data_IF_340517338017
#
_entry.id   IF_340517338017
#
_cell.length_a   1.000
_cell.length_b   1.000
_cell.length_c   1.000
_cell.angle_alpha   90.00
_cell.angle_beta   90.00
_cell.angle_gamma   90.00
#
_symmetry.space_group_name_H-M   'P 1'
#
loop_
_entity.id
_entity.type
_entity.pdbx_description
1 polymer ?
#
# COMPACT_ATOMS: atom_id res chain seq x y z
N UNK A 1 4.89 2.84 23.24
CA UNK A 1 5.63 1.71 21.97
C UNK A 1 6.11 2.86 21.02
N UNK A 2 7.25 2.67 20.57
CA UNK A 2 7.77 3.45 19.92
C UNK A 2 7.24 2.52 18.06
N UNK A 3 6.41 3.59 17.72
CA UNK A 3 6.31 3.56 16.05
C UNK A 3 7.36 3.04 15.36
N UNK A 4 6.72 2.13 14.03
CA UNK A 4 7.51 1.89 13.09
C UNK A 4 8.56 2.96 12.51
N UNK A 5 7.64 3.65 12.01
CA UNK A 5 7.52 4.81 10.80
C UNK A 5 8.73 5.75 11.37
N UNK A 6 9.06 6.06 13.11
CA UNK A 6 10.01 6.38 13.69
C UNK A 6 11.24 6.34 13.25
N UNK A 7 11.51 4.95 12.87
CA UNK A 7 13.09 4.54 12.33
C UNK A 7 13.47 5.14 10.88
N UNK A 8 12.84 5.56 10.22
CA UNK A 8 12.64 6.21 9.60
C UNK A 8 12.62 7.79 9.14
N UNK A 9 12.33 8.05 9.81
CA UNK A 9 12.35 9.69 9.86
C UNK A 9 13.22 10.57 11.17
N UNK A 10 13.31 10.09 12.41
CA UNK A 10 14.02 10.68 13.44
C UNK A 10 15.38 10.07 13.40
N UNK A 11 15.76 11.46 14.07
CA UNK A 11 17.53 11.18 13.61
C UNK A 11 18.27 12.12 12.29
N UNK A 12 19.57 12.45 13.38
CA UNK A 12 20.29 13.54 12.12
C UNK A 12 20.62 12.45 10.90
N UNK A 13 21.08 10.64 11.10
CA UNK A 13 20.92 9.92 10.41
C UNK A 13 19.68 10.16 9.16
N UNK A 14 18.59 10.18 9.04
CA UNK A 14 17.65 10.14 8.63
C UNK A 14 17.32 11.25 7.63
N UNK A 15 18.33 12.60 7.64
CA UNK A 15 18.11 13.58 6.94
C UNK A 15 17.84 13.42 5.41
N UNK A 16 18.39 12.40 4.82
CA UNK A 16 18.34 12.32 3.46
C UNK A 16 16.60 11.26 3.65
N UNK A 17 16.29 10.53 4.25
CA UNK A 17 14.57 9.88 4.59
C UNK A 17 13.86 11.09 4.26
N UNK A 18 13.98 12.24 5.24
CA UNK A 18 13.23 13.02 5.07
C UNK A 18 13.15 13.95 3.99
N UNK A 19 14.56 14.17 3.32
CA UNK A 19 14.77 14.95 1.89
C UNK A 19 13.95 13.88 0.69
N UNK A 20 13.90 12.79 0.80
CA UNK A 20 13.03 12.50 -0.34
C UNK A 20 11.61 12.18 0.20
N UNK A 21 11.02 12.31 1.28
CA UNK A 21 9.66 12.02 1.70
C UNK A 21 9.32 13.88 1.26
N UNK A 22 10.03 14.85 1.46
CA UNK A 22 9.67 15.92 1.28
C UNK A 22 9.44 16.25 -0.25
N UNK A 23 10.24 15.79 -0.98
CA UNK A 23 10.39 15.52 -2.27
C UNK A 23 9.17 15.03 -3.04
N UNK A 24 8.71 14.20 -2.09
CA UNK A 24 7.08 14.10 -2.44
C UNK A 24 6.14 14.54 -1.85
N UNK A 25 5.95 15.92 -1.50
CA UNK A 25 5.39 16.85 -0.94
C UNK A 25 4.83 16.76 0.50
N UNK A 26 5.75 15.67 1.06
CA UNK A 26 5.18 15.85 2.75
C UNK A 26 5.87 17.00 3.40
N UNK A 27 5.31 17.62 4.27
CA UNK A 27 5.38 18.50 5.21
C UNK A 27 6.16 17.72 6.43
N UNK A 28 6.76 18.81 7.27
CA UNK A 28 7.18 18.38 8.52
C UNK A 28 6.22 17.79 9.51
N UNK A 29 4.84 18.41 9.49
CA UNK A 29 3.88 18.04 10.23
C UNK A 29 3.57 16.72 9.87
N UNK A 30 3.52 16.05 8.78
CA UNK A 30 2.67 14.71 7.73
C UNK A 30 4.37 13.19 8.48
N UNK A 31 5.54 13.79 8.66
CA UNK A 31 6.53 12.90 9.01
C UNK A 31 6.32 13.25 10.42
N UNK A 32 5.76 13.42 11.04
CA UNK A 32 5.94 13.46 12.76
C UNK A 32 4.19 12.55 13.02
N UNK A 33 3.69 12.25 12.21
CA UNK A 33 2.13 11.17 12.27
C UNK A 33 2.82 9.49 11.99
N UNK A 34 2.18 9.09 12.56
CA UNK A 34 2.07 7.75 12.21
C UNK A 34 2.13 7.26 10.68
N UNK A 35 2.56 6.39 9.90
CA UNK A 35 2.50 5.87 8.63
C UNK A 35 1.65 4.93 8.13
N UNK A 36 0.36 5.18 7.03
CA UNK A 36 -0.32 4.01 7.20
C UNK A 36 0.16 3.76 5.54
N UNK A 37 0.48 2.56 5.46
CA UNK A 37 0.37 1.89 3.89
C UNK A 37 -1.24 1.75 3.64
N UNK A 38 -1.42 2.06 2.48
CA UNK A 38 -2.86 1.57 1.58
C UNK A 38 -2.69 1.31 0.79
N UNK A 39 -2.93 -0.30 0.60
CA UNK A 39 -2.51 -0.79 -0.47
C UNK A 39 -3.68 -1.12 -1.28
N UNK A 40 -3.77 -1.49 -2.59
CA UNK A 40 -4.78 -1.58 -3.94
C UNK A 40 -4.31 -3.00 -4.79
N UNK A 41 -4.97 -3.49 -5.63
CA UNK A 41 -5.18 -4.33 -6.10
C UNK A 41 -5.39 -3.38 -7.89
N UNK A 42 -5.80 -2.27 -8.14
CA UNK A 42 -6.30 -1.23 -8.94
C UNK A 42 -5.17 -2.02 -10.21
N UNK A 43 -5.95 -2.55 -11.06
CA UNK A 43 -5.52 -3.02 -12.46
C UNK A 43 -6.56 -2.75 -13.70
N UNK A 44 -5.95 -2.86 -14.96
CA UNK A 44 -6.90 -2.81 -16.20
C UNK A 44 -7.49 -3.81 -16.66
N UNK A 45 -6.39 -5.12 -15.58
CA UNK A 45 -6.31 -7.01 -16.55
C UNK A 45 -8.04 -7.29 -16.15
N UNK A 46 -8.72 -6.63 -15.12
CA UNK A 46 -9.74 -7.26 -14.34
C UNK A 46 -11.21 -5.92 -14.12
N UNK A 47 -12.78 -6.05 -14.77
CA UNK A 47 -13.80 -4.90 -14.82
C UNK A 47 -13.28 -4.64 -12.86
N UNK A 48 -12.94 -5.50 -12.09
CA UNK A 48 -13.13 -5.66 -10.39
C UNK A 48 -12.32 -4.47 -10.00
N UNK A 49 -11.62 -4.93 -10.41
CA UNK A 49 -10.04 -3.41 -10.39
C UNK A 49 -9.67 -2.13 -10.35
N UNK A 50 -10.19 -2.15 -11.55
CA UNK A 50 -10.58 -0.95 -12.09
C UNK A 50 -10.56 0.29 -11.57
N UNK A 51 -11.69 0.51 -10.70
CA UNK A 51 -12.10 1.34 -10.05
C UNK A 51 -11.37 1.65 -8.29
N UNK A 52 -10.61 0.94 -7.99
CA UNK A 52 -9.27 0.40 -6.87
C UNK A 52 -8.87 2.21 -6.27
N UNK A 53 -8.38 1.98 -7.67
CA UNK A 53 -7.39 3.87 -7.60
C UNK A 53 -7.80 4.52 -7.02
N UNK A 54 -9.24 4.59 -7.43
CA UNK A 54 -10.43 6.11 -7.28
C UNK A 54 -11.27 5.65 -5.64
N UNK A 55 -11.52 4.43 -4.98
CA UNK A 55 -11.22 4.43 -3.94
C UNK A 55 -10.24 4.74 -3.02
N UNK A 56 -8.84 4.29 -3.23
CA UNK A 56 -8.24 4.26 -2.32
C UNK A 56 -7.89 6.05 -2.03
N UNK A 57 -8.25 7.04 -2.45
CA UNK A 57 -8.10 8.71 -2.54
C UNK A 57 -9.13 8.37 -1.40
N UNK A 58 -10.59 8.11 -1.22
CA UNK A 58 -11.10 8.08 -0.30
C UNK A 58 -10.55 7.46 0.91
N UNK A 59 -9.80 6.08 0.72
CA UNK A 59 -9.41 5.41 2.04
C UNK A 59 -8.07 6.63 2.89
N UNK A 60 -7.24 6.95 1.83
CA UNK A 60 -6.28 8.42 2.19
C UNK A 60 -6.68 8.95 2.76
N UNK A 61 -7.93 9.97 1.83
CA UNK A 61 -8.58 10.93 3.00
C UNK A 61 -9.01 10.36 4.43
N UNK A 62 -9.79 9.30 4.50
CA UNK A 62 -9.67 8.77 5.58
C UNK A 62 -8.67 8.72 6.99
N UNK A 63 -7.68 8.18 6.61
CA UNK A 63 -6.31 8.58 7.18
C UNK A 63 -5.79 8.99 7.99
N UNK A 64 -5.67 10.26 6.65
CA UNK A 64 -6.01 11.80 6.81
C UNK A 64 -6.58 12.53 8.10
N UNK A 65 -7.98 12.45 7.90
CA UNK A 65 -9.02 12.60 8.81
C UNK A 65 -8.70 11.97 10.17
N UNK A 66 -8.14 10.87 10.37
CA UNK A 66 -7.92 10.00 11.41
C UNK A 66 -6.21 10.49 12.10
N UNK A 67 -6.14 11.61 11.63
CA UNK A 67 -4.86 12.18 11.72
C UNK A 67 -2.94 11.64 11.93
N UNK A 68 -3.29 10.33 10.82
CA UNK A 68 -2.04 9.61 10.37
C UNK A 68 -1.69 10.55 8.70
N UNK A 69 -0.22 10.03 8.20
CA UNK A 69 -0.07 10.19 7.27
C UNK A 69 0.04 8.78 6.16
N UNK A 70 -1.33 8.89 5.05
CA UNK A 70 -1.11 7.59 4.03
C UNK A 70 -0.16 7.70 3.12
N UNK A 71 0.41 6.50 2.97
CA UNK A 71 1.30 6.16 1.41
C UNK A 71 0.50 4.76 0.62
N UNK A 72 0.07 5.62 -0.23
CA UNK A 72 -0.69 4.28 -1.30
C UNK A 72 0.58 3.78 -1.97
N UNK A 73 0.63 2.42 -2.17
CA UNK A 73 1.32 0.98 -3.02
C UNK A 73 0.09 0.62 -3.42
N UNK A 74 0.54 -0.25 -5.16
CA UNK A 74 -0.44 -1.12 -5.40
C UNK A 74 0.42 -2.50 -5.35
N UNK A 75 -0.01 -3.41 -5.78
CA UNK A 75 0.37 -4.82 -5.73
C UNK A 75 -0.45 -5.28 -6.73
N UNK A 76 -0.14 -6.72 -7.28
CA UNK A 76 -0.94 -7.33 -8.48
C UNK A 76 -2.01 -7.94 -7.86
N UNK A 77 -2.83 -8.26 -9.36
CA UNK A 77 -4.09 -9.20 -8.99
C UNK A 77 -4.36 -9.73 -9.95
N UNK A 78 -4.57 -11.46 -9.85
CA UNK A 78 -5.06 -11.97 -11.24
C UNK A 78 -6.62 -12.74 -11.62
N UNK A 79 -6.97 -12.49 -12.18
CA UNK A 79 -9.07 -12.36 -12.06
C UNK A 79 -8.86 -13.66 -12.86
N UNK A 80 -9.49 -14.57 -11.93
CA UNK A 80 -10.20 -16.33 -12.03
C UNK A 80 -11.26 -15.98 -12.98
N UNK A 81 -11.98 -15.11 -13.33
CA UNK A 81 -12.84 -14.89 -14.25
C UNK A 81 -12.53 -14.74 -15.90
N UNK A 82 -10.87 -14.30 -15.64
CA UNK A 82 -10.45 -14.02 -16.64
C UNK A 82 -9.74 -15.45 -16.75
N UNK A 83 -8.88 -15.65 -16.18
CA UNK A 83 -8.03 -16.92 -16.28
C UNK A 83 -8.84 -18.38 -16.29
N UNK A 84 -9.80 -18.37 -16.33
CA UNK A 84 -11.03 -19.87 -16.21
C UNK A 84 -10.74 -20.73 -17.62
N UNK A 85 -10.71 -22.15 -17.55
CA UNK A 85 -10.62 -22.30 -18.61
C UNK A 85 -9.88 -22.80 -19.56
N UNK A 86 -8.29 -22.01 -19.24
CA UNK A 86 -7.20 -22.11 -19.83
C UNK A 86 -5.73 -22.20 -18.97
N UNK A 87 -4.90 -22.07 -19.27
CA UNK A 87 -3.25 -22.66 -18.67
C UNK A 87 -3.33 -21.73 -17.66
N UNK A 88 -3.72 -20.25 -17.68
CA UNK A 88 -3.71 -19.07 -16.32
C UNK A 88 -4.12 -19.20 -15.66
N UNK A 89 -4.92 -20.01 -15.40
CA UNK A 89 -5.70 -20.33 -14.19
C UNK A 89 -4.63 -20.97 -13.03
N UNK A 90 -3.70 -21.74 -13.69
CA UNK A 90 -2.52 -21.70 -12.96
C UNK A 90 -1.81 -21.03 -12.08
N UNK A 91 -2.24 -19.81 -12.41
CA UNK A 91 -1.43 -18.47 -11.89
C UNK A 91 -2.54 -18.19 -10.55
N UNK A 92 -3.41 -18.35 -10.25
CA UNK A 92 -4.31 -17.53 -9.17
C UNK A 92 -3.90 -18.02 -7.85
N UNK A 93 -3.76 -19.00 -7.59
CA UNK A 93 -3.84 -19.26 -6.26
C UNK A 93 -2.46 -18.57 -6.25
N UNK A 94 -1.24 -19.20 -6.84
CA UNK A 94 0.62 -18.67 -6.56
C UNK A 94 0.28 -17.25 -6.94
N UNK A 95 -0.57 -16.49 -7.57
CA UNK A 95 -0.52 -14.90 -7.54
C UNK A 95 -0.52 -14.82 -5.88
N UNK A 96 -1.77 -14.97 -4.96
CA UNK A 96 -1.71 -14.74 -3.75
C UNK A 96 -0.99 -14.51 -2.53
N UNK A 97 0.62 -15.86 -2.72
CA UNK A 97 1.26 -15.82 -2.33
C UNK A 97 2.03 -14.67 -2.18
N UNK A 98 2.38 -14.19 -3.82
CA UNK A 98 3.21 -13.00 -4.31
C UNK A 98 2.30 -11.63 -3.92
N UNK A 99 0.95 -11.39 -4.23
CA UNK A 99 0.07 -10.10 -2.99
C UNK A 99 0.82 -10.05 -1.88
N UNK A 100 0.97 -11.30 -0.92
CA UNK A 100 0.93 -11.19 0.40
C UNK A 100 2.32 -11.00 0.95
N UNK A 101 2.97 -11.19 0.16
CA UNK A 101 4.83 -11.36 0.41
C UNK A 101 5.42 -10.10 -0.09
N UNK A 102 4.64 -9.24 -1.21
CA UNK A 102 4.64 -7.68 -1.66
C UNK A 102 4.23 -6.86 -0.37
N UNK A 103 3.11 -7.15 -0.15
CA UNK A 103 2.09 -6.32 0.68
C UNK A 103 3.83 -6.37 2.41
N UNK A 104 4.02 -7.45 2.64
CA UNK A 104 4.81 -7.55 4.15
C UNK A 104 6.00 -6.46 3.66
N UNK A 105 6.46 -7.16 2.28
CA UNK A 105 7.75 -6.13 1.77
C UNK A 105 7.67 -5.12 2.04
N UNK A 106 6.36 -4.20 1.58
CA UNK A 106 6.48 -2.77 1.66
C UNK A 106 6.50 -2.23 2.65
N UNK A 107 5.49 -3.17 3.79
CA UNK A 107 5.02 -2.69 4.93
C UNK A 107 6.69 -2.39 5.90
N UNK A 108 7.10 -3.27 5.89
CA UNK A 108 8.32 -3.61 7.04
C UNK A 108 9.53 -3.07 6.28
N UNK A 109 9.77 -3.00 4.75
CA UNK A 109 10.84 -2.21 4.52
C UNK A 109 10.52 -0.33 4.73
N UNK A 110 9.41 -0.23 4.22
CA UNK A 110 9.01 1.38 4.65
C UNK A 110 8.76 1.73 5.92
N UNK A 111 8.55 0.71 6.67
CA UNK A 111 8.66 1.00 8.43
C UNK A 111 6.77 1.53 8.70
N UNK A 112 5.86 0.88 8.59
CA UNK A 112 4.77 1.69 8.15
C UNK A 112 4.25 0.94 8.82
N UNK A 113 3.09 1.87 9.95
CA UNK A 113 2.59 1.66 11.35
C UNK A 113 1.13 0.84 11.16
N UNK A 114 0.94 0.46 10.27
CA UNK A 114 -0.84 0.29 9.86
C UNK A 114 -1.06 0.16 8.17
N UNK A 115 -1.75 -0.40 8.33
CA UNK A 115 -2.47 -1.10 6.81
C UNK A 115 -3.73 -1.08 6.75
N UNK A 116 -4.24 -0.05 5.79
CA UNK A 116 -5.51 -0.06 5.05
C UNK A 116 -5.73 -1.24 3.42
N UNK A 117 -6.12 -2.28 3.34
CA UNK A 117 -6.68 -3.10 1.92
C UNK A 117 -7.31 -2.94 1.46
N UNK A 118 -7.30 -2.68 -0.01
CA UNK A 118 -8.43 -2.36 -1.13
C UNK A 118 -8.53 -3.68 -1.80
N UNK A 119 -9.21 -4.42 -1.88
CA UNK A 119 -9.38 -5.64 -2.63
C UNK A 119 -10.69 -6.08 -2.92
N UNK A 120 -10.86 -6.96 -4.29
CA UNK A 120 -11.98 -7.25 -4.60
C UNK A 120 -11.84 -8.84 -5.03
N UNK A 121 -10.75 -9.17 -4.52
CA UNK A 121 -10.48 -10.73 -4.42
C UNK A 121 -11.36 -11.49 -3.35
N UNK A 122 -11.60 -12.29 -3.32
CA UNK A 122 -12.44 -12.49 -2.51
C UNK A 122 -11.32 -13.38 -1.17
N UNK A 123 -11.15 -13.33 0.04
CA UNK A 123 -10.56 -13.34 1.40
C UNK A 123 -10.93 -14.48 1.48
#
# INVERSE_FOLDING_TARGET
>A
MKISSRNVVEGTARSPHRAMYKAMGLTDDDLNKSFIGVCHTGNEATPCNIHLPELAIGAKDGVKDGGATAREFSTIAVSDGIAMGHEGMKSSLVSREIIADSIELMMRAHQYDGLVGLSLIHI
#
